data_IF_508621247964
#
_entry.id   IF_508621247964
#
_cell.length_a   1.000
_cell.length_b   1.000
_cell.length_c   1.000
_cell.angle_alpha   90.00
_cell.angle_beta   90.00
_cell.angle_gamma   90.00
#
_symmetry.space_group_name_H-M   'P 1'
#
loop_
_entity.id
_entity.type
_entity.pdbx_description
1 polymer ?
#
# COMPACT_ATOMS: atom_id res chain seq x y z
N UNK A 1 -17.29 -14.58 33.08
CA UNK A 1 -16.02 -14.09 32.75
C UNK A 1 -16.04 -13.61 31.19
N UNK A 2 -15.76 -12.44 31.27
CA UNK A 2 -15.79 -11.53 30.66
C UNK A 2 -15.16 -11.97 29.29
N UNK A 3 -15.65 -12.31 28.45
CA UNK A 3 -15.12 -12.54 27.17
C UNK A 3 -14.66 -11.60 26.02
N UNK A 4 -13.52 -10.78 26.31
CA UNK A 4 -12.96 -9.89 25.48
C UNK A 4 -13.02 -10.29 23.90
N UNK A 5 -13.09 -9.50 22.72
CA UNK A 5 -12.38 -9.86 21.79
C UNK A 5 -11.23 -10.67 21.36
N UNK A 6 -10.97 -11.92 20.80
CA UNK A 6 -10.08 -12.64 20.59
C UNK A 6 -8.71 -12.25 19.95
N UNK A 7 -7.43 -11.70 20.29
CA UNK A 7 -6.49 -11.24 20.00
C UNK A 7 -6.39 -10.94 18.93
N UNK A 8 -6.44 -12.04 17.74
CA UNK A 8 -6.79 -12.31 16.36
C UNK A 8 -7.74 -11.13 15.56
N UNK A 9 -9.14 -10.50 16.47
CA UNK A 9 -10.43 -10.35 16.17
C UNK A 9 -9.76 -8.79 16.12
N UNK A 10 -9.48 -8.20 17.23
CA UNK A 10 -8.72 -6.97 17.94
C UNK A 10 -7.74 -6.56 17.03
N UNK A 11 -6.75 -7.05 16.21
CA UNK A 11 -6.03 -7.30 15.01
C UNK A 11 -6.36 -6.35 14.05
N UNK A 12 -7.53 -8.18 13.50
CA UNK A 12 -7.82 -7.88 12.20
C UNK A 12 -8.85 -6.33 12.34
N UNK A 13 -9.49 -6.01 13.10
CA UNK A 13 -10.23 -4.76 13.67
C UNK A 13 -9.04 -3.42 13.21
N UNK A 14 -8.17 -3.52 13.45
CA UNK A 14 -6.91 -2.64 13.70
C UNK A 14 -6.47 -2.80 12.26
N UNK A 15 -6.00 -3.83 11.44
CA UNK A 15 -5.64 -3.88 10.29
C UNK A 15 -6.79 -2.80 9.67
N UNK A 16 -8.07 -3.27 9.54
CA UNK A 16 -9.13 -2.96 8.96
C UNK A 16 -8.92 -0.89 8.97
N UNK A 17 -8.76 -0.38 10.12
CA UNK A 17 -8.42 1.14 10.49
C UNK A 17 -7.52 0.91 9.41
N UNK A 18 -6.16 0.72 9.36
CA UNK A 18 -5.14 0.97 8.83
C UNK A 18 -5.44 1.32 7.49
N UNK A 19 -6.02 0.05 6.56
CA UNK A 19 -6.19 -0.01 4.89
C UNK A 19 -7.35 0.67 5.31
N UNK A 20 -8.27 1.29 6.19
CA UNK A 20 -9.55 2.49 5.31
C UNK A 20 -8.33 3.92 5.31
N UNK A 21 -7.51 3.88 5.69
CA UNK A 21 -6.48 5.10 6.27
C UNK A 21 -5.76 5.23 4.84
N UNK A 22 -5.90 4.03 4.59
CA UNK A 22 -4.58 3.74 3.52
C UNK A 22 -5.23 3.90 2.21
N UNK A 23 -6.54 3.83 2.16
CA UNK A 23 -7.15 4.01 0.90
C UNK A 23 -7.38 5.82 0.71
N UNK A 24 -7.80 6.41 2.01
CA UNK A 24 -7.63 8.07 2.10
C UNK A 24 -6.62 8.57 1.72
N UNK A 25 -5.69 7.85 2.16
CA UNK A 25 -4.00 8.52 2.16
C UNK A 25 -4.18 8.25 0.35
N UNK A 26 -4.52 7.61 -0.03
CA UNK A 26 -4.23 7.69 -1.53
C UNK A 26 -5.30 8.43 -2.41
N UNK A 27 -6.45 8.36 -1.92
CA UNK A 27 -7.48 9.69 -3.00
C UNK A 27 -7.13 10.87 -2.84
N UNK A 28 -6.48 11.35 -1.50
CA UNK A 28 -5.69 12.71 -1.41
C UNK A 28 -4.12 12.46 -2.17
N UNK A 29 -4.34 11.86 -3.05
CA UNK A 29 -2.54 11.83 -4.02
C UNK A 29 -1.94 11.49 -3.02
N UNK A 30 -1.81 11.02 -2.24
CA UNK A 30 -0.67 11.00 -0.62
C UNK A 30 0.27 9.19 -0.66
N UNK A 31 0.53 9.67 -2.35
CA UNK A 31 1.20 8.27 -2.79
C UNK A 31 2.18 7.13 -1.54
N UNK A 32 3.42 7.98 -1.27
CA UNK A 32 4.12 7.80 -0.10
C UNK A 32 3.55 7.76 1.11
N UNK A 33 2.71 7.94 1.57
CA UNK A 33 2.00 7.76 3.00
C UNK A 33 0.91 6.96 2.67
N UNK A 34 0.00 6.42 1.49
CA UNK A 34 -0.27 5.38 1.19
C UNK A 34 0.01 3.99 1.34
N UNK A 35 1.62 3.89 0.46
CA UNK A 35 2.12 2.98 0.50
C UNK A 35 2.46 2.31 1.79
N UNK A 36 3.16 3.16 2.90
CA UNK A 36 3.50 2.98 4.09
C UNK A 36 2.29 2.54 4.66
N UNK A 37 1.17 2.94 4.59
CA UNK A 37 0.13 2.64 5.56
C UNK A 37 -0.44 1.29 5.03
N UNK A 38 -0.44 0.75 3.32
CA UNK A 38 -0.97 -0.69 3.15
C UNK A 38 0.21 -1.47 3.61
N UNK A 39 1.66 -1.12 3.38
CA UNK A 39 2.46 -2.24 4.57
C UNK A 39 2.07 -2.17 5.98
N UNK A 40 2.11 -1.25 6.64
CA UNK A 40 1.48 -1.82 8.27
C UNK A 40 -0.14 -2.53 8.33
N UNK A 41 -0.96 -2.10 7.50
CA UNK A 41 -2.05 -2.89 7.22
C UNK A 41 -1.84 -4.39 6.89
N UNK A 42 -0.77 -4.84 5.72
CA UNK A 42 -0.42 -6.02 5.47
C UNK A 42 0.34 -6.83 6.86
N UNK A 43 1.10 -6.54 7.65
CA UNK A 43 1.82 -6.35 8.38
C UNK A 43 0.80 -7.23 9.72
N UNK A 44 -0.16 -6.17 10.10
CA UNK A 44 -1.03 -6.47 11.19
C UNK A 44 -2.33 -7.51 10.84
N UNK A 45 -2.65 -7.52 9.11
CA UNK A 45 -3.14 -8.65 9.08
C UNK A 45 -2.41 -10.09 9.14
N UNK A 46 -1.17 -10.38 8.80
CA UNK A 46 -0.51 -11.57 9.17
C UNK A 46 -0.27 -11.57 10.75
N UNK A 47 -0.47 -10.43 11.40
CA UNK A 47 -0.59 -10.84 12.93
C UNK A 47 -1.65 -10.76 13.51
N UNK A 48 -2.66 -10.83 12.86
CA UNK A 48 -4.07 -11.14 12.89
C UNK A 48 -4.26 -12.65 12.75
N UNK A 49 -3.68 -13.09 11.54
CA UNK A 49 -3.93 -14.44 10.97
C UNK A 49 -2.83 -15.25 12.05
N UNK A 50 -1.65 -14.96 12.57
CA UNK A 50 -0.77 -15.72 13.45
C UNK A 50 -1.82 -15.92 14.79
N UNK A 51 -2.45 -15.10 15.60
CA UNK A 51 -2.98 -14.62 16.34
C UNK A 51 -4.66 -15.87 16.31
N UNK A 52 -5.04 -15.78 15.18
CA UNK A 52 -6.26 -16.68 14.74
C UNK A 52 -5.39 -17.92 15.11
N UNK A 53 -4.37 -18.46 14.93
CA UNK A 53 -3.70 -19.89 14.31
C UNK A 53 -4.18 -20.53 13.33
N UNK A 54 -4.52 -19.68 12.54
CA UNK A 54 -5.08 -20.39 10.97
C UNK A 54 -3.66 -20.85 10.27
N UNK A 55 -3.55 -22.10 9.88
CA UNK A 55 -2.56 -22.35 8.69
C UNK A 55 -3.10 -21.95 7.59
N UNK A 56 -1.51 -22.12 6.62
CA UNK A 56 -1.67 -20.93 5.33
C UNK A 56 -2.94 -21.61 4.48
N UNK A 57 -3.24 -22.51 4.16
CA UNK A 57 -4.60 -22.77 3.30
C UNK A 57 -6.04 -22.11 4.37
N UNK A 58 -6.11 -21.87 5.56
CA UNK A 58 -7.47 -21.62 6.23
C UNK A 58 -7.07 -20.26 6.16
N UNK A 59 -5.81 -19.50 6.65
CA UNK A 59 -5.44 -18.33 6.19
C UNK A 59 -6.12 -17.48 5.12
N UNK A 60 -5.60 -18.07 3.84
CA UNK A 60 -6.27 -17.72 2.86
C UNK A 60 -7.89 -17.70 2.56
N UNK A 61 -8.45 -18.30 3.36
CA UNK A 61 -9.86 -18.65 2.70
C UNK A 61 -10.95 -17.24 3.87
N UNK A 62 -9.71 -17.39 4.59
CA UNK A 62 -10.31 -16.62 6.14
C UNK A 62 -10.22 -14.93 5.66
N UNK A 63 -11.31 -13.86 5.66
CA UNK A 63 -11.36 -12.67 5.42
C UNK A 63 -10.00 -11.57 5.60
N UNK A 64 -9.49 -12.04 7.03
CA UNK A 64 -8.06 -11.30 7.14
C UNK A 64 -6.83 -11.63 5.86
N UNK A 65 -7.20 -12.89 5.12
CA UNK A 65 -6.48 -13.23 4.71
C UNK A 65 -6.55 -13.34 3.20
N UNK A 66 -7.74 -12.78 2.42
CA UNK A 66 -8.17 -12.04 1.34
C UNK A 66 -8.05 -10.68 1.63
N UNK A 67 -8.25 -10.02 2.26
CA UNK A 67 -7.64 -8.29 2.53
C UNK A 67 -6.37 -8.42 2.28
N UNK A 68 -5.63 -8.91 3.07
CA UNK A 68 -4.03 -9.21 3.30
C UNK A 68 -3.47 -9.63 1.79
N UNK A 69 -4.39 -10.26 0.68
CA UNK A 69 -3.64 -9.98 -0.51
C UNK A 69 -4.06 -9.39 -1.42
N UNK A 70 -5.19 -8.40 -0.88
CA UNK A 70 -5.59 -7.36 -1.69
C UNK A 70 -4.70 -5.80 -1.51
N UNK A 71 -4.14 -5.95 0.09
CA UNK A 71 -3.53 -4.92 0.21
C UNK A 71 -2.01 -5.30 -0.03
N UNK A 72 -1.29 -6.04 0.15
CA UNK A 72 -0.15 -6.52 -0.66
C UNK A 72 -0.05 -6.15 -2.55
N UNK A 73 -1.18 -6.69 -3.14
CA UNK A 73 -1.01 -6.31 -4.43
C UNK A 73 -1.20 -4.54 -4.45
N UNK A 74 -1.91 -3.87 -3.88
CA UNK A 74 -2.07 -2.41 -3.84
C UNK A 74 -0.98 -2.14 -3.48
N UNK A 75 -0.32 -2.69 -2.30
CA UNK A 75 1.24 -2.20 -2.39
C UNK A 75 2.28 -2.06 -3.44
N UNK A 76 2.29 -2.87 -3.99
CA UNK A 76 3.23 -3.45 -5.07
C UNK A 76 3.03 -2.14 -6.35
N UNK A 77 1.55 -1.87 -6.47
CA UNK A 77 1.10 -1.09 -7.78
C UNK A 77 1.69 0.27 -6.99
N UNK A 78 1.64 0.54 -5.97
CA UNK A 78 1.97 1.97 -5.40
C UNK A 78 3.27 2.22 -5.50
N UNK A 79 4.09 1.16 -4.76
CA UNK A 79 5.49 0.80 -4.76
C UNK A 79 6.33 1.37 -6.16
N UNK A 80 5.78 0.33 -7.19
CA UNK A 80 5.72 0.84 -8.98
C UNK A 80 5.89 2.50 -9.30
N UNK A 81 4.23 3.20 -8.84
CA UNK A 81 4.23 4.23 -9.21
C UNK A 81 5.16 5.29 -8.65
N UNK A 82 5.16 5.31 -7.24
CA UNK A 82 6.14 5.92 -6.56
C UNK A 82 7.61 5.77 -7.13
N UNK A 83 7.91 4.98 -7.35
CA UNK A 83 9.32 4.47 -7.97
C UNK A 83 9.55 4.74 -9.77
N UNK A 84 8.14 5.06 -10.28
CA UNK A 84 8.56 5.56 -11.35
C UNK A 84 7.90 7.10 -11.51
N UNK A 85 7.87 7.40 -10.50
CA UNK A 85 7.61 8.82 -10.30
C UNK A 85 9.25 9.52 -10.17
N UNK A 86 9.39 8.81 -8.98
CA UNK A 86 10.84 9.17 -9.00
C UNK A 86 12.18 9.21 -9.87
N UNK A 87 11.75 8.12 -10.49
CA UNK A 87 12.61 8.01 -12.05
C UNK A 87 12.52 9.04 -13.02
N UNK A 88 11.64 9.67 -13.20
CA UNK A 88 11.44 10.67 -14.01
C UNK A 88 11.98 11.84 -13.63
N UNK A 89 12.82 12.04 -14.36
CA UNK A 89 13.89 13.75 -14.24
C UNK A 89 12.98 14.81 -13.78
N UNK A 90 12.86 15.69 -13.61
CA UNK A 90 11.89 16.76 -13.51
C UNK A 90 13.07 17.98 -14.31
N UNK A 91 13.05 17.46 -15.26
CA UNK A 91 14.16 18.28 -16.05
C UNK A 91 14.00 17.97 -17.63
N UNK A 92 12.85 18.03 -18.69
CA UNK A 92 12.75 18.12 -19.83
C UNK A 92 11.48 18.76 -19.84
N UNK A 93 12.07 20.09 -19.47
CA UNK A 93 11.33 21.41 -20.22
C UNK A 93 12.45 22.63 -20.43
N UNK A 94 12.98 22.92 -21.31
CA UNK A 94 13.88 24.30 -21.34
C UNK A 94 15.36 23.93 -21.14
N UNK A 95 16.21 23.82 -22.62
CA UNK A 95 17.40 25.05 -22.06
C UNK A 95 18.35 24.25 -23.10
N UNK A 96 18.41 24.99 -24.46
CA UNK A 96 19.34 24.78 -25.58
C UNK A 96 18.80 24.57 -26.81
N UNK A 97 18.28 25.70 -27.22
CA UNK A 97 19.33 26.94 -27.29
C UNK A 97 20.52 26.74 -27.91
N UNK A 98 20.33 27.00 -29.38
CA UNK A 98 21.35 26.64 -30.25
C UNK A 98 21.56 26.76 -31.82
N UNK A 99 21.76 27.46 -32.39
CA UNK A 99 21.64 27.79 -33.98
C UNK A 99 21.14 27.80 -34.92
N UNK A 100 20.70 28.50 -36.33
CA UNK A 100 21.24 29.56 -36.38
C UNK A 100 21.64 29.30 -37.78
N UNK A 101 21.02 30.11 -38.96
CA UNK A 101 21.24 30.30 -40.25
C UNK A 101 20.38 29.71 -40.58
N UNK A 102 19.46 30.60 -41.90
CA UNK A 102 20.13 31.44 -42.97
C UNK A 102 19.97 30.92 -44.57
N UNK A 103 19.27 30.16 -44.88
CA UNK A 103 18.94 31.41 -45.95
C UNK A 103 19.37 31.19 -47.72
N UNK A 104 18.33 30.80 -48.15
CA UNK A 104 18.87 30.45 -50.08
C UNK A 104 18.03 29.79 -50.47
#
# INVERSE_FOLDING_TARGET
GGGGPAPGKVLEDRADAIFNEAIRAEERHAQKRALQLYKDAGATYLEALRALGLGDAAAREHAAGKKLAMVLDRAEVLNKAVAAARAQPRGRVGGGGGGGGGGG
#
